data_IF_203156317376
#
_entry.id   IF_203156317376
#
_cell.length_a   1.000
_cell.length_b   1.000
_cell.length_c   1.000
_cell.angle_alpha   90.00
_cell.angle_beta   90.00
_cell.angle_gamma   90.00
#
_symmetry.space_group_name_H-M   'P 1'
#
loop_
_entity.id
_entity.type
_entity.pdbx_description
1 polymer ?
#
# COMPACT_ATOMS: atom_id res chain seq x y z
N UNK A 1 9.90 -44.92 -47.51
CA UNK A 1 8.70 -45.48 -47.02
C UNK A 1 9.12 -46.16 -45.71
N UNK A 2 8.31 -45.29 -44.26
CA UNK A 2 8.37 -46.04 -42.99
C UNK A 2 9.74 -45.33 -42.29
N UNK A 3 9.38 -44.55 -41.15
CA UNK A 3 8.83 -44.13 -39.97
C UNK A 3 10.16 -45.30 -38.99
N UNK A 4 10.54 -45.05 -38.18
CA UNK A 4 10.20 -44.55 -36.46
C UNK A 4 10.97 -43.50 -35.58
N UNK A 5 10.13 -42.80 -35.16
CA UNK A 5 10.06 -41.83 -33.98
C UNK A 5 10.21 -42.18 -32.56
N UNK A 6 11.47 -42.07 -31.81
CA UNK A 6 11.85 -42.92 -30.45
C UNK A 6 11.88 -42.00 -29.77
N UNK A 7 10.70 -41.70 -29.05
CA UNK A 7 9.77 -40.92 -27.87
C UNK A 7 10.11 -41.42 -26.71
N UNK A 8 10.92 -41.32 -25.62
CA UNK A 8 10.63 -41.51 -24.28
C UNK A 8 12.36 -41.66 -23.46
N UNK A 9 11.62 -40.30 -22.21
CA UNK A 9 12.38 -40.58 -20.89
C UNK A 9 11.44 -39.57 -20.39
N UNK A 10 10.54 -40.05 -19.79
CA UNK A 10 9.64 -39.05 -18.37
C UNK A 10 10.42 -39.37 -17.02
N UNK A 11 11.28 -39.14 -16.83
CA UNK A 11 11.86 -39.27 -15.37
C UNK A 11 10.43 -38.75 -14.73
N UNK A 12 9.60 -39.11 -14.20
CA UNK A 12 8.58 -39.24 -13.14
C UNK A 12 9.40 -39.21 -11.52
N UNK A 13 10.01 -38.44 -10.92
CA UNK A 13 10.05 -38.51 -9.55
C UNK A 13 9.03 -38.14 -8.23
N UNK A 14 8.36 -39.04 -8.12
CA UNK A 14 7.39 -39.34 -7.19
C UNK A 14 8.35 -39.23 -5.63
N UNK A 15 8.13 -38.37 -4.87
CA UNK A 15 8.13 -38.27 -3.65
C UNK A 15 7.41 -38.68 -2.45
N UNK A 16 6.31 -39.60 -2.26
CA UNK A 16 5.51 -39.54 -0.89
C UNK A 16 6.58 -40.05 0.13
N UNK A 17 6.07 -39.45 0.77
CA UNK A 17 5.38 -39.64 2.69
C UNK A 17 6.79 -39.55 3.69
N UNK A 18 5.85 -39.03 4.86
CA UNK A 18 4.09 -38.29 5.34
C UNK A 18 5.19 -37.55 7.14
N UNK A 19 4.53 -36.62 7.39
CA UNK A 19 4.95 -36.60 8.53
C UNK A 19 3.27 -35.43 9.04
N UNK A 20 2.38 -36.01 9.50
CA UNK A 20 1.27 -35.66 10.06
C UNK A 20 1.30 -34.91 11.44
N UNK A 21 1.44 -33.62 11.54
CA UNK A 21 0.07 -32.95 12.94
C UNK A 21 0.10 -31.45 12.75
N UNK A 22 -0.84 -30.94 12.93
CA UNK A 22 -1.31 -29.49 12.92
C UNK A 22 -2.03 -28.90 11.41
N UNK A 23 -3.37 -29.42 11.36
CA UNK A 23 -4.35 -28.48 10.71
C UNK A 23 -3.96 -27.36 10.69
N UNK A 24 -3.20 -26.23 9.84
CA UNK A 24 -3.88 -24.72 9.60
C UNK A 24 -5.17 -24.38 9.71
N UNK A 25 -5.36 -24.20 11.21
CA UNK A 25 -6.44 -23.48 11.44
C UNK A 25 -7.22 -23.08 10.81
N UNK A 26 -8.06 -22.92 9.80
CA UNK A 26 -9.28 -21.97 8.90
C UNK A 26 -8.55 -20.85 9.92
N UNK A 27 -7.67 -19.69 9.22
CA UNK A 27 -7.83 -18.20 9.76
C UNK A 27 -9.54 -17.74 10.36
N UNK A 28 -9.90 -17.92 11.31
CA UNK A 28 -10.98 -17.03 11.77
C UNK A 28 -11.80 -16.05 10.51
N UNK A 29 -12.59 -16.30 9.78
CA UNK A 29 -13.52 -15.21 9.09
C UNK A 29 -13.59 -14.20 9.94
N UNK A 30 -13.24 -13.36 9.78
CA UNK A 30 -13.94 -11.72 10.29
C UNK A 30 -15.25 -12.18 9.73
N UNK A 31 -15.90 -12.27 11.03
CA UNK A 31 -17.35 -11.73 10.93
C UNK A 31 -17.70 -10.57 10.82
N UNK A 32 -18.09 -10.40 9.89
CA UNK A 32 -19.44 -9.67 9.85
C UNK A 32 -19.11 -7.84 9.86
N UNK A 33 -18.98 -6.93 8.92
CA UNK A 33 -19.87 -5.70 8.66
C UNK A 33 -19.22 -4.33 8.00
N UNK A 34 -19.33 -5.12 6.67
CA UNK A 34 -19.15 -3.51 6.22
C UNK A 34 -17.22 -3.06 5.90
N UNK A 35 -16.75 -3.74 4.84
CA UNK A 35 -15.70 -3.15 4.20
C UNK A 35 -16.05 -1.61 4.31
N UNK A 36 -15.66 -1.03 5.32
CA UNK A 36 -14.81 0.29 4.91
C UNK A 36 -13.75 0.45 3.44
N UNK A 37 -13.57 0.35 3.19
CA UNK A 37 -12.80 0.63 1.87
C UNK A 37 -10.81 0.76 2.21
N UNK A 38 -10.62 0.44 3.53
CA UNK A 38 -9.28 0.49 3.98
C UNK A 38 -8.72 -0.88 3.10
N UNK A 39 -8.05 -0.73 1.84
CA UNK A 39 -7.24 -1.32 1.24
C UNK A 39 -6.13 -2.19 1.61
N UNK A 40 -6.11 -3.06 2.34
CA UNK A 40 -4.80 -4.36 2.71
C UNK A 40 -3.77 -3.96 2.46
N UNK A 41 -2.68 -2.99 3.24
CA UNK A 41 -1.32 -2.58 2.89
C UNK A 41 -0.63 -3.68 2.26
N UNK A 42 -0.15 -3.04 1.30
CA UNK A 42 0.55 -4.52 0.40
C UNK A 42 1.78 -4.66 0.75
N UNK A 43 2.26 -5.86 1.73
CA UNK A 43 3.52 -6.24 1.38
C UNK A 43 4.89 -6.24 2.22
N UNK A 44 4.81 -7.10 3.56
CA UNK A 44 6.12 -6.70 4.09
C UNK A 44 7.42 -6.90 3.51
N UNK A 45 7.84 -5.93 2.65
CA UNK A 45 9.33 -5.30 1.87
C UNK A 45 9.77 -4.77 2.78
N UNK A 46 9.76 -3.47 3.06
CA UNK A 46 10.25 -2.75 3.52
C UNK A 46 10.08 -2.43 5.00
N UNK A 47 11.14 -1.63 5.91
CA UNK A 47 11.28 -1.54 7.20
C UNK A 47 9.85 -0.95 7.85
N UNK A 48 8.66 -0.86 9.10
CA UNK A 48 7.46 -0.06 9.33
C UNK A 48 8.39 1.00 9.94
N UNK A 49 7.84 2.15 9.21
CA UNK A 49 8.27 3.66 9.69
C UNK A 49 7.73 3.74 10.99
N UNK A 50 9.05 4.56 11.73
CA UNK A 50 8.58 4.91 12.95
C UNK A 50 7.76 6.29 12.79
N UNK A 51 6.50 6.89 12.61
CA UNK A 51 5.97 7.69 12.48
C UNK A 51 4.75 8.17 13.59
N UNK A 52 4.73 9.19 13.87
CA UNK A 52 2.97 9.45 14.64
C UNK A 52 2.18 9.32 13.80
N UNK A 53 2.09 10.09 12.45
CA UNK A 53 1.01 10.86 11.56
C UNK A 53 0.03 11.48 12.37
N UNK A 54 -0.61 12.26 11.25
CA UNK A 54 -1.60 13.16 11.77
C UNK A 54 -3.22 12.30 11.86
N UNK A 55 -4.14 12.70 12.64
CA UNK A 55 -5.32 12.68 12.63
C UNK A 55 -6.04 13.78 12.23
N UNK A 56 -7.41 13.99 11.74
CA UNK A 56 -8.39 14.54 11.49
C UNK A 56 -8.33 16.07 12.29
N UNK A 57 -7.89 15.94 13.96
CA UNK A 57 -8.15 16.93 14.60
C UNK A 57 -6.82 17.68 14.90
N UNK A 58 -6.17 16.94 14.96
CA UNK A 58 -4.37 18.03 14.44
C UNK A 58 -4.49 18.72 13.04
N UNK A 59 -5.30 18.51 12.08
CA UNK A 59 -5.40 19.55 11.04
C UNK A 59 -5.78 21.18 11.65
N UNK A 60 -5.52 21.77 10.54
CA UNK A 60 -6.11 23.41 10.77
C UNK A 60 -7.60 23.18 10.16
N UNK A 61 -7.89 24.75 10.22
CA UNK A 61 -9.46 24.62 10.09
C UNK A 61 -9.87 24.54 8.50
N UNK A 62 -8.38 25.32 8.19
CA UNK A 62 -8.55 25.47 6.11
C UNK A 62 -8.35 24.01 5.78
N UNK A 63 -7.63 23.37 6.04
CA UNK A 63 -7.70 22.18 5.77
C UNK A 63 -8.37 21.12 5.92
N UNK A 64 -9.08 21.21 7.35
CA UNK A 64 -10.63 20.11 7.58
C UNK A 64 -11.48 20.53 6.76
N UNK A 65 -11.64 21.76 5.64
CA UNK A 65 -12.79 22.04 4.77
C UNK A 65 -12.24 20.92 3.87
N UNK A 66 -10.91 20.65 3.18
CA UNK A 66 -11.00 19.80 2.36
C UNK A 66 -11.45 18.54 2.14
N UNK A 67 -11.87 18.15 3.31
CA UNK A 67 -12.52 16.61 3.47
C UNK A 67 -13.68 16.60 3.64
N UNK A 68 -14.68 16.09 3.35
CA UNK A 68 -16.17 15.38 2.78
C UNK A 68 -16.40 14.94 4.20
N UNK A 69 -16.00 15.34 5.45
CA UNK A 69 -16.41 14.64 6.74
C UNK A 69 -18.15 15.10 7.30
N UNK A 70 -18.84 16.14 6.58
CA UNK A 70 -20.57 16.47 6.66
C UNK A 70 -21.14 15.09 6.25
N UNK A 71 -20.69 14.60 5.19
CA UNK A 71 -21.49 13.06 4.89
C UNK A 71 -21.41 11.66 5.85
N UNK A 72 -20.55 12.12 7.04
CA UNK A 72 -20.65 11.31 8.35
C UNK A 72 -21.39 11.81 9.34
N UNK A 73 -21.98 10.88 9.23
CA UNK A 73 -23.44 11.41 10.26
C UNK A 73 -22.51 11.17 11.96
N UNK A 74 -23.60 12.12 12.70
CA UNK A 74 -23.08 12.10 14.18
C UNK A 74 -23.19 11.15 14.68
N UNK A 75 -24.31 10.13 14.67
CA UNK A 75 -24.07 8.78 15.10
C UNK A 75 -22.83 7.92 15.16
N UNK A 76 -22.39 7.97 13.63
CA UNK A 76 -21.07 7.37 13.22
C UNK A 76 -19.90 7.65 13.67
N UNK A 77 -20.16 8.98 13.90
CA UNK A 77 -18.61 9.84 14.15
C UNK A 77 -18.73 9.24 16.31
N UNK A 78 -19.89 9.35 16.51
CA UNK A 78 -19.66 8.82 18.22
C UNK A 78 -19.09 7.45 18.24
N UNK A 79 -19.78 6.47 17.42
CA UNK A 79 -19.74 5.15 17.40
C UNK A 79 -18.27 4.83 17.03
N UNK A 80 -18.01 5.66 15.91
CA UNK A 80 -16.48 5.14 15.38
C UNK A 80 -16.11 6.45 15.07
N UNK A 81 -14.95 6.94 16.06
CA UNK A 81 -14.25 8.16 15.79
C UNK A 81 -13.20 8.07 14.86
N UNK A 82 -12.82 7.23 14.34
CA UNK A 82 -11.88 6.83 13.75
C UNK A 82 -11.91 7.06 12.37
N UNK A 83 -12.71 6.53 12.24
CA UNK A 83 -14.06 7.33 10.73
C UNK A 83 -13.51 8.43 10.33
N UNK A 84 -13.76 9.49 10.92
CA UNK A 84 -13.17 10.86 10.94
C UNK A 84 -11.91 11.28 11.33
N UNK A 85 -11.01 10.71 12.16
CA UNK A 85 -9.98 11.16 12.93
C UNK A 85 -8.90 10.30 12.46
N UNK A 86 -9.22 9.00 10.72
CA UNK A 86 -8.15 8.89 10.45
C UNK A 86 -8.73 8.25 9.31
N UNK A 87 -9.97 7.84 8.76
CA UNK A 87 -10.12 6.88 7.70
C UNK A 87 -10.41 8.21 6.68
N UNK A 88 -11.15 9.25 6.70
CA UNK A 88 -11.43 10.64 5.97
C UNK A 88 -10.00 11.07 5.42
N UNK A 89 -8.97 10.78 6.25
CA UNK A 89 -7.29 11.66 5.68
C UNK A 89 -6.65 10.65 5.29
N UNK A 90 -7.24 9.39 5.41
CA UNK A 90 -6.47 7.98 4.17
C UNK A 90 -6.87 7.97 2.94
N UNK A 91 -8.34 8.34 3.22
CA UNK A 91 -9.37 8.12 1.46
C UNK A 91 -8.93 9.33 0.68
N UNK A 92 -9.21 10.45 1.21
CA UNK A 92 -8.66 11.18 0.09
C UNK A 92 -7.41 11.75 -0.36
N UNK A 93 -6.34 11.74 1.12
CA UNK A 93 -4.92 11.49 0.46
C UNK A 93 -4.69 10.38 -0.49
N UNK A 94 -5.05 9.44 -0.65
CA UNK A 94 -4.83 8.52 -1.21
C UNK A 94 -5.24 8.24 -2.49
N UNK A 95 -6.64 8.79 -2.55
CA UNK A 95 -6.89 9.17 -4.05
C UNK A 95 -6.63 9.94 -4.66
N UNK A 96 -6.12 11.09 -3.80
CA UNK A 96 -5.25 12.37 -4.54
C UNK A 96 -3.41 11.68 -5.36
N UNK A 97 -3.12 10.94 -4.36
CA UNK A 97 -2.19 10.36 -4.84
C UNK A 97 -2.28 9.09 -5.96
N UNK A 98 -3.31 8.38 -5.99
CA UNK A 98 -3.46 7.31 -7.01
C UNK A 98 -3.73 8.41 -8.29
N UNK A 99 -4.81 9.34 -8.06
CA UNK A 99 -4.81 9.94 -9.30
C UNK A 99 -3.88 10.80 -10.10
N UNK A 100 -2.83 11.69 -9.15
CA UNK A 100 -1.89 12.25 -9.63
C UNK A 100 -0.75 11.22 -10.57
N UNK A 101 -0.49 10.04 -9.64
CA UNK A 101 0.49 9.19 -10.45
C UNK A 101 0.00 8.54 -11.60
N UNK A 102 -1.67 8.27 -11.75
CA UNK A 102 -1.77 7.82 -12.86
C UNK A 102 -1.97 8.70 -14.56
N UNK A 103 -2.26 10.06 -13.80
CA UNK A 103 -1.98 11.17 -14.91
C UNK A 103 -0.37 11.15 -15.52
N UNK A 104 0.64 10.62 -14.99
CA UNK A 104 1.86 10.44 -15.50
C UNK A 104 1.87 8.89 -15.44
N UNK A 105 0.90 7.81 -15.57
CA UNK A 105 1.03 6.74 -16.15
C UNK A 105 1.51 5.27 -15.45
N UNK A 106 1.61 6.14 -14.13
CA UNK A 106 2.05 4.99 -13.24
C UNK A 106 0.93 4.95 -12.41
N UNK A 107 1.26 3.72 -11.37
CA UNK A 107 -0.12 2.76 -10.68
C UNK A 107 1.00 2.22 -9.44
N UNK A 108 -0.07 1.90 -8.38
CA UNK A 108 0.53 1.32 -6.85
C UNK A 108 1.35 0.23 -7.08
N UNK A 109 0.85 -0.95 -8.06
CA UNK A 109 2.24 -1.52 -8.28
C UNK A 109 3.39 -1.69 -9.16
N UNK A 110 3.53 -0.39 -9.39
CA UNK A 110 4.54 0.11 -10.00
C UNK A 110 5.56 0.71 -8.85
N UNK A 111 4.91 1.55 -7.87
CA UNK A 111 5.59 2.03 -6.67
C UNK A 111 5.88 0.39 -5.66
N UNK A 112 5.24 -0.60 -5.94
CA UNK A 112 5.47 -1.89 -5.00
C UNK A 112 6.60 -2.39 -5.61
N UNK A 113 6.99 -2.36 -7.22
CA UNK A 113 8.22 -2.80 -7.89
C UNK A 113 9.95 -1.97 -7.26
N UNK A 114 9.34 -0.80 -6.80
CA UNK A 114 10.83 -0.07 -6.40
C UNK A 114 10.55 1.03 -4.64
N UNK A 115 9.62 0.20 -4.34
CA UNK A 115 9.84 0.50 -2.89
C UNK A 115 8.03 -0.07 -2.20
N UNK A 116 7.80 0.89 -0.89
CA UNK A 116 6.62 0.47 -0.46
C UNK A 116 5.56 1.85 -0.12
N UNK A 117 3.85 1.63 0.56
CA UNK A 117 3.29 2.62 1.00
C UNK A 117 2.99 2.29 2.18
N UNK A 118 2.89 3.18 3.32
CA UNK A 118 2.00 2.66 4.50
C UNK A 118 1.38 3.90 4.70
N UNK A 119 -0.24 3.58 5.48
CA UNK A 119 -0.81 4.50 5.85
C UNK A 119 -0.38 4.98 7.78
N UNK A 120 0.48 6.02 8.29
CA UNK A 120 0.30 5.72 9.68
C UNK A 120 -0.64 7.36 10.21
N UNK A 121 -1.78 6.79 10.35
CA UNK A 121 -2.99 7.16 10.85
C UNK A 121 -3.26 7.94 9.36
N UNK A 122 -3.58 9.33 9.24
CA UNK A 122 -3.87 10.37 8.16
C UNK A 122 -2.78 10.16 7.38
N UNK A 123 -1.53 10.05 7.39
CA UNK A 123 -0.27 10.25 7.07
C UNK A 123 0.42 9.35 6.24
N UNK A 124 0.04 9.74 4.63
CA UNK A 124 0.96 8.38 3.47
C UNK A 124 2.25 8.71 4.08
N UNK A 125 2.93 7.33 4.04
CA UNK A 125 4.62 7.27 3.61
C UNK A 125 4.95 6.30 2.69
N UNK A 126 5.54 7.02 1.74
CA UNK A 126 6.59 6.38 0.68
C UNK A 126 7.47 6.43 0.94
N UNK A 127 7.79 5.02 0.69
CA UNK A 127 9.22 4.22 1.00
C UNK A 127 9.94 4.23 -0.28
N UNK A 128 10.99 4.67 -0.30
CA UNK A 128 11.69 3.94 -2.32
C UNK A 128 13.38 3.36 -1.75
N UNK A 129 13.74 2.39 -2.19
CA UNK A 129 15.01 1.92 -2.68
C UNK A 129 15.61 2.74 -2.78
N UNK A 130 16.61 3.14 -1.89
CA UNK A 130 18.16 3.82 -2.41
C UNK A 130 19.09 3.70 -3.92
N UNK A 131 18.90 2.00 -4.14
CA UNK A 131 19.53 1.77 -5.71
C UNK A 131 17.85 1.67 -6.47
N UNK A 132 18.10 2.79 -7.47
CA UNK A 132 17.43 1.87 -8.68
C UNK A 132 17.73 2.20 -9.71
N UNK A 133 17.47 1.58 -10.92
CA UNK A 133 17.63 1.93 -12.56
C UNK A 133 16.89 2.99 -13.26
N UNK A 134 17.05 3.68 -14.11
CA UNK A 134 16.72 4.86 -14.85
C UNK A 134 15.33 4.53 -14.75
N UNK A 135 14.75 3.67 -15.50
CA UNK A 135 13.17 3.42 -15.89
C UNK A 135 12.52 3.43 -14.32
N UNK A 136 13.27 3.30 -13.25
CA UNK A 136 12.69 3.66 -12.10
C UNK A 136 12.68 4.68 -11.47
N UNK A 137 13.64 5.46 -11.77
CA UNK A 137 13.76 6.54 -11.21
C UNK A 137 13.24 7.41 -11.90
N UNK A 138 12.28 7.47 -12.77
CA UNK A 138 10.95 8.11 -13.62
C UNK A 138 9.90 7.98 -12.69
N UNK A 139 9.59 6.35 -12.19
CA UNK A 139 8.43 5.98 -11.38
C UNK A 139 8.42 6.73 -10.15
N UNK A 140 10.39 6.80 -9.88
CA UNK A 140 10.11 7.48 -8.17
C UNK A 140 9.61 8.66 -9.26
N UNK A 141 10.18 9.86 -9.69
CA UNK A 141 9.98 11.27 -10.11
C UNK A 141 8.18 11.35 -9.94
N UNK A 142 7.61 10.43 -10.38
CA UNK A 142 6.22 10.37 -10.64
C UNK A 142 5.39 10.53 -9.11
N UNK A 143 6.24 10.19 -8.41
CA UNK A 143 5.31 9.51 -6.83
C UNK A 143 6.03 10.78 -6.19
N UNK A 144 6.91 11.56 -6.14
CA UNK A 144 7.63 12.66 -5.45
C UNK A 144 6.78 13.77 -6.04
N UNK A 145 6.76 13.71 -7.37
CA UNK A 145 6.05 15.16 -7.38
C UNK A 145 4.47 15.41 -7.28
N UNK A 146 3.83 14.04 -6.92
CA UNK A 146 2.69 14.33 -6.58
C UNK A 146 2.46 13.93 -5.22
N UNK A 147 3.46 13.56 -4.27
CA UNK A 147 3.50 13.99 -2.88
C UNK A 147 3.71 15.41 -3.14
N UNK A 148 4.13 16.16 -3.42
CA UNK A 148 4.51 17.66 -3.50
C UNK A 148 3.74 18.05 -3.59
N UNK A 149 2.56 18.12 -4.41
CA UNK A 149 1.46 18.26 -4.78
C UNK A 149 0.06 18.33 -3.82
N UNK A 150 0.59 16.25 -2.98
CA UNK A 150 -0.51 16.89 -1.92
C UNK A 150 0.40 17.52 -0.46
N UNK A 151 1.49 17.49 -0.67
CA UNK A 151 2.04 18.74 0.64
C UNK A 151 1.29 20.50 0.26
N UNK A 152 1.13 20.28 -0.78
CA UNK A 152 0.81 21.95 -1.44
C UNK A 152 -0.80 22.30 -1.40
N UNK A 153 -1.54 20.96 -1.55
CA UNK A 153 -2.65 21.14 -1.29
C UNK A 153 -3.31 20.83 0.20
N UNK A 154 -2.59 20.00 1.00
CA UNK A 154 -3.56 19.11 2.16
C UNK A 154 -2.68 20.02 3.33
N UNK A 155 -0.81 19.46 3.73
CA UNK A 155 -0.28 20.03 4.32
C UNK A 155 1.51 19.30 4.39
N UNK A 156 2.78 19.98 4.48
CA UNK A 156 3.84 19.46 4.60
C UNK A 156 3.46 17.72 5.17
N UNK A 157 3.17 17.62 6.18
CA UNK A 157 3.16 16.22 6.90
C UNK A 157 2.04 15.32 6.58
N UNK A 158 1.56 15.65 4.90
CA UNK A 158 0.13 14.47 4.46
C UNK A 158 0.99 13.69 3.72
N UNK A 159 2.18 13.70 3.95
CA UNK A 159 3.27 12.74 3.01
C UNK A 159 4.58 13.07 3.58
N UNK A 160 5.34 11.77 3.88
CA UNK A 160 6.56 11.24 4.37
C UNK A 160 7.40 10.73 3.18
N UNK A 161 8.26 11.17 2.81
CA UNK A 161 9.54 10.19 1.81
C UNK A 161 10.10 9.76 2.42
N UNK A 162 10.98 8.51 2.44
CA UNK A 162 11.71 7.69 3.34
C UNK A 162 12.73 6.89 2.22
N UNK A 163 13.96 7.03 1.76
CA UNK A 163 14.78 6.29 1.23
C UNK A 163 15.36 4.95 1.85
N UNK A 164 15.49 3.75 1.44
CA UNK A 164 15.25 2.34 2.78
C UNK A 164 16.66 1.44 1.75
N UNK A 165 17.86 1.60 2.78
CA UNK A 165 18.30 0.49 1.81
C UNK A 165 17.57 -1.23 2.02
N UNK A 166 17.34 -1.56 1.08
CA UNK A 166 16.74 -2.93 0.28
C UNK A 166 18.16 -3.63 0.26
N UNK A 167 18.77 -4.59 0.96
CA UNK A 167 19.81 -5.64 0.79
C UNK A 167 19.41 -6.59 -0.47
N UNK A 168 20.18 -5.97 -1.64
CA UNK A 168 19.57 -6.84 -2.95
C UNK A 168 19.95 -8.74 -2.79
N UNK A 169 19.90 -9.35 -1.53
CA UNK A 169 20.25 -10.37 -1.07
C UNK A 169 18.65 -11.16 -0.33
N UNK A 170 18.04 -11.36 -1.49
CA UNK A 170 17.16 -12.50 -1.08
C UNK A 170 16.35 -12.65 -2.39
N UNK A 171 16.62 -13.23 -3.49
CA UNK A 171 15.84 -13.28 -4.62
C UNK A 171 16.71 -14.63 -5.33
#
# INVERSE_FOLDING_TARGET
MKKIISISFLCVLFLSACGQTGQPEPKKEPASADRLDSYDMLVESCPEPDYEGQTFSDLSEEEQKLYDVDRISEEEKERNPMVLEVASLQGERQEFLRKGTAEEGYNFEDLMNIGDMYMVKGTIILQFKEQLTEEELEVKEAFVKTADEIKEVFNEDAVQIEEVEMSATEL
#
